data_IF_716674705895
#
_entry.id   IF_716674705895
#
_cell.length_a   1.000
_cell.length_b   1.000
_cell.length_c   1.000
_cell.angle_alpha   90.00
_cell.angle_beta   90.00
_cell.angle_gamma   90.00
#
_symmetry.space_group_name_H-M   'P 1'
#
loop_
_entity.id
_entity.type
_entity.pdbx_description
1 polymer ?
#
# COMPACT_ATOMS: atom_id res chain seq x y z
N UNK A 1 69.86 43.18 1.88
CA UNK A 1 69.57 42.55 0.58
C UNK A 1 68.94 43.97 -0.25
N UNK A 2 68.92 45.13 0.51
CA UNK A 2 68.25 46.43 -0.32
C UNK A 2 69.40 47.11 -1.35
N UNK A 3 70.54 46.46 -1.34
CA UNK A 3 71.71 47.65 -1.44
C UNK A 3 71.54 48.01 -2.72
N UNK A 4 71.05 47.50 -3.97
CA UNK A 4 70.12 48.01 -5.40
C UNK A 4 68.97 47.57 -5.27
N UNK A 5 68.21 48.65 -5.18
CA UNK A 5 66.22 48.55 -5.01
C UNK A 5 66.06 48.40 -6.51
N UNK A 6 66.39 49.47 -7.68
CA UNK A 6 66.00 49.08 -8.80
C UNK A 6 66.40 47.36 -9.19
N UNK A 7 67.79 47.15 -9.61
CA UNK A 7 68.01 45.94 -10.14
C UNK A 7 67.24 44.67 -9.16
N UNK A 8 67.02 44.87 -8.02
CA UNK A 8 66.11 44.13 -7.89
C UNK A 8 64.81 43.86 -7.89
N UNK A 9 63.78 44.80 -7.95
CA UNK A 9 62.74 45.43 -8.74
C UNK A 9 62.77 45.04 -9.93
N UNK A 10 63.62 45.10 -10.62
CA UNK A 10 63.44 44.96 -12.20
C UNK A 10 63.53 42.98 -12.78
N UNK A 11 64.61 42.51 -11.26
CA UNK A 11 64.70 41.15 -11.35
C UNK A 11 63.01 40.33 -10.79
N UNK A 12 62.81 41.03 -10.06
CA UNK A 12 60.86 40.08 -9.40
C UNK A 12 59.82 40.55 -10.66
N UNK A 13 60.11 42.07 -11.29
CA UNK A 13 58.97 42.17 -12.27
C UNK A 13 59.04 41.62 -13.62
N UNK A 14 60.54 40.80 -13.76
CA UNK A 14 60.90 40.00 -14.83
C UNK A 14 60.11 38.64 -14.57
N UNK A 15 60.25 38.21 -13.47
CA UNK A 15 60.12 36.66 -13.24
C UNK A 15 58.38 36.80 -12.84
N UNK A 16 57.89 37.99 -12.11
CA UNK A 16 56.61 37.88 -12.68
C UNK A 16 56.00 38.01 -14.51
N UNK A 17 56.31 38.76 -14.85
CA UNK A 17 56.16 38.60 -16.30
C UNK A 17 56.13 37.49 -16.91
N UNK A 18 57.68 36.87 -16.79
CA UNK A 18 57.32 34.85 -17.27
C UNK A 18 56.50 34.34 -16.66
N UNK A 19 56.17 34.42 -15.44
CA UNK A 19 54.85 33.68 -14.68
C UNK A 19 54.00 34.24 -15.58
N UNK A 20 53.77 34.94 -15.54
CA UNK A 20 52.11 35.67 -15.86
C UNK A 20 52.24 35.51 -17.44
N UNK A 21 53.29 35.50 -18.50
CA UNK A 21 52.94 34.73 -20.03
C UNK A 21 53.27 33.18 -19.55
N UNK A 22 53.45 32.44 -18.55
CA UNK A 22 53.50 30.85 -18.42
C UNK A 22 51.93 30.53 -18.23
N UNK A 23 51.54 31.21 -17.16
CA UNK A 23 50.05 31.13 -17.30
C UNK A 23 49.13 31.77 -18.29
N UNK A 24 49.39 33.01 -18.94
CA UNK A 24 48.91 33.41 -20.02
C UNK A 24 48.48 31.89 -21.45
N UNK A 25 49.72 31.48 -21.77
CA UNK A 25 49.73 30.21 -22.34
C UNK A 25 49.33 29.29 -22.11
N UNK A 26 49.52 29.00 -20.89
CA UNK A 26 48.46 27.42 -20.22
C UNK A 26 46.84 27.76 -20.38
N UNK A 27 46.57 28.83 -20.12
CA UNK A 27 45.26 29.50 -20.45
C UNK A 27 44.78 29.58 -21.42
N UNK A 28 45.32 29.37 -22.82
CA UNK A 28 45.10 29.77 -24.26
C UNK A 28 44.86 28.72 -24.58
N UNK A 29 46.02 27.39 -24.52
CA UNK A 29 46.01 26.01 -24.36
C UNK A 29 44.59 25.49 -23.78
N UNK A 30 44.45 25.65 -22.69
CA UNK A 30 43.06 25.22 -22.23
C UNK A 30 41.90 25.44 -23.01
N UNK A 31 41.98 26.71 -23.09
CA UNK A 31 40.51 27.50 -23.73
C UNK A 31 40.47 27.19 -25.36
N UNK A 32 41.20 26.83 -26.21
CA UNK A 32 41.60 26.00 -27.03
C UNK A 32 40.92 24.42 -27.26
N UNK A 33 41.71 23.42 -26.39
CA UNK A 33 41.69 22.27 -25.96
C UNK A 33 40.25 22.19 -25.68
N UNK A 34 38.87 23.02 -24.89
CA UNK A 34 37.93 23.19 -24.93
C UNK A 34 37.08 23.50 -25.58
N UNK A 35 37.81 24.02 -26.91
CA UNK A 35 36.59 24.89 -27.61
C UNK A 35 36.92 23.93 -28.81
N UNK A 36 37.66 23.16 -28.91
CA UNK A 36 38.53 22.69 -30.37
C UNK A 36 38.61 21.50 -30.46
N UNK A 37 38.81 20.97 -29.58
CA UNK A 37 38.87 19.35 -28.95
C UNK A 37 37.90 18.98 -27.79
N UNK A 38 36.48 18.92 -27.93
CA UNK A 38 36.02 18.36 -26.71
C UNK A 38 36.14 17.05 -26.87
N UNK A 39 36.02 16.10 -27.60
CA UNK A 39 35.80 14.76 -27.18
C UNK A 39 37.14 14.26 -26.80
N UNK A 40 38.55 15.45 -26.50
CA UNK A 40 39.73 15.24 -25.91
C UNK A 40 39.52 15.78 -24.19
N UNK A 41 38.64 16.46 -23.58
CA UNK A 41 37.90 16.63 -22.55
C UNK A 41 36.93 15.63 -22.03
N UNK A 42 36.21 15.44 -22.93
CA UNK A 42 35.11 13.69 -22.72
C UNK A 42 36.01 12.51 -22.37
N UNK A 43 37.58 12.37 -23.46
CA UNK A 43 37.77 11.10 -22.75
C UNK A 43 38.57 11.27 -21.75
N UNK A 44 39.10 12.56 -21.34
CA UNK A 44 39.58 12.93 -20.11
C UNK A 44 38.98 12.63 -18.87
N UNK A 45 37.81 13.07 -18.55
CA UNK A 45 36.23 13.12 -18.31
C UNK A 45 35.83 11.71 -17.25
N UNK A 46 36.12 10.69 -19.12
CA UNK A 46 35.86 9.20 -18.72
C UNK A 46 36.44 8.43 -18.11
N UNK A 47 38.29 8.92 -17.91
CA UNK A 47 39.44 8.60 -17.29
C UNK A 47 39.47 8.92 -15.91
N UNK A 48 38.76 10.13 -15.56
CA UNK A 48 38.91 10.10 -14.21
C UNK A 48 38.06 8.89 -13.51
N UNK A 49 38.60 8.19 -12.56
CA UNK A 49 37.62 7.18 -11.78
C UNK A 49 36.76 7.81 -11.01
N UNK A 50 35.59 7.36 -11.74
CA UNK A 50 34.59 7.71 -10.82
C UNK A 50 34.34 7.39 -9.37
N UNK A 51 35.37 8.08 -8.77
CA UNK A 51 35.49 7.59 -7.24
C UNK A 51 33.91 7.00 -6.21
N UNK A 52 33.20 8.35 -6.70
CA UNK A 52 31.79 7.59 -5.84
C UNK A 52 31.36 5.91 -6.62
N UNK A 53 31.61 6.03 -7.82
CA UNK A 53 31.13 4.95 -8.28
C UNK A 53 31.48 3.52 -7.84
N UNK A 54 32.80 3.90 -7.76
CA UNK A 54 33.55 2.75 -7.14
C UNK A 54 33.64 2.32 -5.69
N UNK A 55 33.15 3.60 -4.94
CA UNK A 55 33.05 3.46 -3.29
C UNK A 55 31.55 2.81 -3.23
N UNK A 56 30.84 3.16 -4.13
CA UNK A 56 29.29 2.56 -4.07
C UNK A 56 29.00 1.35 -4.68
N UNK A 57 30.38 0.65 -5.79
CA UNK A 57 30.37 -0.61 -5.47
C UNK A 57 30.95 -1.49 -4.70
N UNK A 58 32.06 -0.45 -3.95
CA UNK A 58 32.77 -1.66 -2.91
C UNK A 58 31.91 -1.74 -1.49
N UNK A 59 31.16 -0.37 -1.07
CA UNK A 59 30.08 -1.30 -0.46
C UNK A 59 28.74 -1.97 -0.84
N UNK A 60 28.36 -2.06 -1.64
CA UNK A 60 27.84 -2.76 -2.19
C UNK A 60 28.00 -4.57 -1.85
N UNK A 61 29.33 -4.97 -2.74
CA UNK A 61 30.11 -6.00 -2.32
C UNK A 61 29.95 -6.30 -1.03
N UNK A 62 30.45 -5.49 0.08
CA UNK A 62 30.67 -5.82 1.68
C UNK A 62 29.42 -5.62 2.19
N UNK A 63 28.16 -5.03 1.39
CA UNK A 63 26.99 -5.53 2.25
C UNK A 63 26.16 -6.62 1.76
N UNK A 64 26.88 -7.23 0.37
CA UNK A 64 26.39 -8.59 -0.27
C UNK A 64 27.16 -9.77 0.62
N UNK A 65 28.40 -9.41 0.76
CA UNK A 65 29.46 -10.54 1.02
C UNK A 65 29.44 -10.48 2.84
N UNK A 66 28.67 -9.90 3.32
CA UNK A 66 28.76 -9.76 4.95
C UNK A 66 28.82 -10.90 5.25
N UNK A 67 29.23 -11.72 6.02
CA UNK A 67 28.97 -13.12 6.84
C UNK A 67 28.06 -13.30 7.57
N UNK A 68 27.86 -12.54 8.51
CA UNK A 68 26.61 -12.15 9.92
C UNK A 68 25.89 -11.21 9.38
N UNK A 69 24.54 -11.09 9.71
CA UNK A 69 23.40 -9.94 10.16
C UNK A 69 24.11 -8.74 10.56
N UNK A 70 24.40 -8.85 12.05
CA UNK A 70 25.24 -8.02 12.39
C UNK A 70 26.41 -7.22 11.73
N UNK A 71 27.54 -7.42 10.77
CA UNK A 71 27.97 -7.57 10.05
C UNK A 71 27.69 -6.25 8.74
N UNK A 72 26.26 -6.84 8.17
CA UNK A 72 25.89 -6.32 7.15
C UNK A 72 24.78 -5.00 7.68
N UNK A 73 24.52 -4.99 8.61
CA UNK A 73 23.82 -4.01 9.69
C UNK A 73 25.10 -2.80 9.62
N UNK A 74 26.20 -2.85 10.37
CA UNK A 74 27.44 -2.20 10.34
C UNK A 74 27.36 -1.65 9.03
N UNK A 75 27.87 -2.04 7.88
CA UNK A 75 27.72 -1.77 6.56
C UNK A 75 26.70 -0.99 5.85
N UNK A 76 25.82 -1.28 6.11
CA UNK A 76 24.40 -0.78 5.71
C UNK A 76 24.33 0.77 6.56
N UNK A 77 24.54 0.62 7.96
CA UNK A 77 24.92 2.43 9.01
C UNK A 77 26.35 2.76 8.35
N UNK A 78 27.51 2.45 7.92
CA UNK A 78 28.25 3.25 7.28
C UNK A 78 28.55 4.17 5.66
N UNK A 79 27.66 3.02 5.26
CA UNK A 79 27.56 3.36 3.47
C UNK A 79 26.29 4.55 3.34
N UNK A 80 24.93 4.50 4.41
CA UNK A 80 24.01 4.99 4.97
C UNK A 80 24.71 7.07 5.25
N UNK A 81 25.92 6.46 6.33
CA UNK A 81 26.63 7.86 7.03
C UNK A 81 27.43 8.54 5.70
N UNK A 82 28.21 7.68 4.88
CA UNK A 82 28.95 8.14 4.00
C UNK A 82 28.29 8.93 2.98
N UNK A 83 27.13 8.21 2.26
CA UNK A 83 26.30 8.71 0.74
C UNK A 83 25.51 9.65 1.71
N UNK A 84 25.07 9.79 2.55
CA UNK A 84 23.97 10.59 3.34
C UNK A 84 24.26 12.01 2.80
N UNK A 85 25.48 12.54 3.31
CA UNK A 85 25.97 13.91 3.39
C UNK A 85 26.43 14.55 1.88
N UNK A 86 26.94 13.95 1.14
CA UNK A 86 27.97 14.03 -0.22
C UNK A 86 27.32 13.71 -1.66
N UNK A 87 26.45 13.30 -1.84
CA UNK A 87 25.93 13.20 -3.25
C UNK A 87 24.40 13.67 -4.18
N UNK A 88 24.26 14.51 -4.38
CA UNK A 88 23.41 14.80 -6.10
C UNK A 88 23.39 13.98 -6.89
N UNK A 89 24.01 12.81 -6.72
CA UNK A 89 23.79 11.72 -7.94
C UNK A 89 22.81 11.03 -7.79
N UNK A 90 21.62 10.97 -8.73
CA UNK A 90 20.78 10.48 -9.05
C UNK A 90 21.22 8.82 -8.93
N UNK A 91 22.48 8.01 -9.25
CA UNK A 91 22.53 7.23 -9.52
C UNK A 91 22.89 6.16 -8.18
N UNK A 92 22.90 6.67 -6.83
CA UNK A 92 22.93 6.50 -5.46
C UNK A 92 21.71 6.30 -4.83
N UNK A 93 20.80 6.74 -5.19
CA UNK A 93 19.58 7.12 -4.59
C UNK A 93 18.85 6.21 -4.23
N UNK A 94 19.09 5.38 -5.50
CA UNK A 94 17.67 4.09 -5.70
C UNK A 94 18.36 2.67 -4.37
N UNK A 95 19.51 3.20 -4.23
CA UNK A 95 20.31 1.99 -3.33
C UNK A 95 20.24 2.36 -2.24
N UNK A 96 20.67 3.86 -1.65
CA UNK A 96 20.01 4.70 -0.58
C UNK A 96 18.90 4.57 0.52
N UNK A 97 17.75 4.36 -1.02
CA UNK A 97 16.44 3.90 -0.36
C UNK A 97 16.15 2.53 0.26
N UNK A 98 16.71 1.64 -0.66
CA UNK A 98 17.25 0.10 -0.21
C UNK A 98 17.31 0.23 1.26
N UNK A 99 18.94 0.94 0.98
CA UNK A 99 19.33 1.21 2.52
C UNK A 99 18.73 1.00 3.85
N UNK A 100 18.10 2.39 3.49
CA UNK A 100 17.12 2.89 5.05
C UNK A 100 15.63 1.77 5.01
N UNK A 101 15.54 1.17 4.29
CA UNK A 101 14.25 0.20 4.34
C UNK A 101 14.65 -0.87 5.24
N UNK A 102 15.63 -1.33 4.78
CA UNK A 102 16.29 -2.69 5.60
C UNK A 102 16.79 -2.57 6.71
N UNK A 103 17.53 -1.28 6.81
CA UNK A 103 17.91 -0.72 8.37
C UNK A 103 17.08 -0.69 9.27
N UNK A 104 15.47 0.32 8.78
CA UNK A 104 14.12 0.18 9.57
C UNK A 104 13.78 -1.22 10.36
N UNK A 105 13.44 -2.24 9.34
CA UNK A 105 12.90 -3.70 9.08
C UNK A 105 13.94 -4.09 10.38
N UNK A 106 14.89 -3.95 10.14
CA UNK A 106 16.35 -4.90 11.24
C UNK A 106 15.96 -3.97 12.88
N UNK A 107 15.34 -2.70 12.93
CA UNK A 107 15.39 -1.86 13.79
C UNK A 107 14.28 -2.63 14.53
N UNK A 108 12.64 -2.52 13.51
CA UNK A 108 11.45 -3.25 13.85
C UNK A 108 11.40 -4.85 14.36
N UNK A 109 12.33 -5.80 13.85
CA UNK A 109 12.47 -7.14 14.38
C UNK A 109 12.99 -7.46 15.59
N UNK A 110 13.90 -6.61 16.13
CA UNK A 110 14.99 -6.62 17.31
C UNK A 110 13.74 -4.95 18.17
N UNK A 111 12.75 -5.40 17.73
CA UNK A 111 11.74 -4.50 18.60
C UNK A 111 12.52 -2.79 19.39
N UNK A 112 13.53 -2.86 18.49
CA UNK A 112 13.87 -1.30 18.59
C UNK A 112 13.24 0.15 17.85
N UNK A 113 11.97 -0.36 18.31
CA UNK A 113 10.49 0.89 17.48
C UNK A 113 11.05 2.50 17.55
N UNK A 114 12.03 2.87 18.89
CA UNK A 114 12.45 3.92 19.02
C UNK A 114 13.35 4.22 17.74
N UNK A 115 14.34 3.48 17.68
CA UNK A 115 15.70 3.44 16.85
C UNK A 115 15.22 3.41 15.40
N UNK A 116 13.99 2.93 15.17
CA UNK A 116 13.56 2.88 13.73
C UNK A 116 12.62 4.04 13.15
N UNK A 117 12.02 4.58 14.14
CA UNK A 117 11.17 6.09 14.31
C UNK A 117 12.10 7.07 14.07
N UNK A 118 12.84 7.35 14.88
CA UNK A 118 14.26 7.94 14.29
C UNK A 118 14.95 7.96 13.09
N UNK A 119 15.05 6.81 13.04
CA UNK A 119 15.60 6.55 11.29
C UNK A 119 14.70 6.87 10.13
N UNK A 120 13.19 6.73 10.35
CA UNK A 120 12.94 6.69 9.48
C UNK A 120 11.92 8.52 9.39
N UNK A 121 12.57 8.97 10.35
CA UNK A 121 12.33 10.63 10.59
C UNK A 121 13.64 11.50 9.91
N UNK A 122 14.66 11.09 9.95
CA UNK A 122 16.05 11.76 9.40
C UNK A 122 15.79 11.33 8.04
N UNK A 123 15.44 10.06 7.53
CA UNK A 123 15.09 9.65 6.24
C UNK A 123 14.24 10.79 6.03
N UNK A 124 13.18 10.91 6.32
CA UNK A 124 12.23 11.75 5.61
C UNK A 124 12.28 13.44 5.65
N UNK A 125 13.57 13.82 6.54
CA UNK A 125 13.35 14.99 7.18
C UNK A 125 14.57 15.37 5.56
N UNK A 126 15.28 14.82 5.60
CA UNK A 126 16.40 14.36 4.26
C UNK A 126 16.02 14.40 2.82
N UNK A 127 14.97 13.63 2.88
CA UNK A 127 14.45 13.71 1.54
C UNK A 127 12.90 13.88 1.45
N UNK A 128 12.88 15.33 1.61
CA UNK A 128 11.12 15.25 1.87
C UNK A 128 10.74 15.16 0.54
N UNK A 129 11.27 14.99 -0.55
CA UNK A 129 10.19 14.67 -1.87
C UNK A 129 9.83 13.15 -1.80
N UNK A 130 10.88 12.33 -1.38
CA UNK A 130 10.71 10.44 -1.26
C UNK A 130 9.31 10.38 -0.41
N UNK A 131 8.04 10.10 -1.14
CA UNK A 131 6.85 9.36 -0.89
C UNK A 131 7.21 7.77 0.17
N UNK A 132 8.36 7.25 -0.29
CA UNK A 132 8.38 5.67 0.57
C UNK A 132 9.16 6.30 2.16
N UNK A 133 10.35 7.46 2.23
CA UNK A 133 10.29 7.81 3.78
C UNK A 133 9.37 8.21 4.37
N UNK A 134 7.82 9.06 3.72
CA UNK A 134 6.60 9.36 4.44
C UNK A 134 6.09 8.56 4.91
N UNK A 135 5.72 7.18 4.38
CA UNK A 135 5.11 6.20 4.42
C UNK A 135 5.78 5.32 5.77
N UNK A 136 7.60 5.54 5.75
CA UNK A 136 7.91 4.65 6.47
C UNK A 136 7.72 5.32 7.76
N UNK A 137 7.81 6.87 7.61
CA UNK A 137 7.70 7.18 8.95
C UNK A 137 6.25 7.42 9.57
N UNK A 138 4.93 7.77 8.91
CA UNK A 138 3.71 7.71 9.44
C UNK A 138 3.62 6.30 9.61
N UNK A 139 4.00 5.49 9.58
CA UNK A 139 3.48 3.70 9.53
C UNK A 139 3.99 3.57 10.62
N UNK A 140 5.41 3.97 11.60
CA UNK A 140 6.11 3.98 12.56
C UNK A 140 5.03 5.02 13.81
N UNK A 141 5.08 6.23 13.03
CA UNK A 141 4.40 7.22 13.85
C UNK A 141 3.13 6.35 14.53
N UNK A 142 2.12 5.78 13.51
CA UNK A 142 1.04 5.37 13.67
C UNK A 142 0.78 4.20 14.85
N UNK A 143 2.00 3.20 15.23
CA UNK A 143 2.12 2.60 16.57
C UNK A 143 2.68 3.03 17.40
N UNK A 144 2.94 4.43 17.42
CA UNK A 144 3.86 4.55 18.59
C UNK A 144 2.73 5.98 19.16
N UNK A 145 2.18 6.87 18.42
CA UNK A 145 1.78 8.06 18.43
C UNK A 145 0.21 8.31 17.72
N UNK A 146 -0.87 7.89 18.10
CA UNK A 146 -2.05 7.95 16.78
C UNK A 146 -2.37 9.43 16.18
N UNK A 147 -2.47 10.21 17.85
CA UNK A 147 -2.29 11.20 17.00
C UNK A 147 -1.93 12.42 16.18
N UNK A 148 -0.26 12.16 16.92
CA UNK A 148 0.73 12.64 16.01
C UNK A 148 0.90 12.08 14.64
N UNK A 149 0.60 10.96 13.79
CA UNK A 149 0.22 10.29 12.96
C UNK A 149 -0.77 10.94 11.79
N UNK A 150 -1.75 11.41 12.92
CA UNK A 150 -3.02 11.78 12.14
C UNK A 150 -2.47 13.17 11.49
N UNK A 151 -1.96 13.82 12.74
CA UNK A 151 -1.37 15.59 12.38
C UNK A 151 -0.32 15.43 10.83
N UNK A 152 0.64 14.62 11.36
CA UNK A 152 1.60 14.40 10.11
C UNK A 152 0.50 13.80 8.79
N UNK A 153 -0.12 12.83 8.39
CA UNK A 153 -0.42 12.54 7.42
C UNK A 153 -1.36 13.67 6.62
N UNK A 154 -2.04 14.56 7.75
CA UNK A 154 -3.09 15.57 7.34
C UNK A 154 -2.14 16.53 6.27
N UNK A 155 -0.97 16.99 7.25
CA UNK A 155 0.14 17.92 6.46
C UNK A 155 0.33 17.56 5.11
N UNK A 156 0.35 16.32 5.07
CA UNK A 156 1.34 15.64 3.93
C UNK A 156 -0.02 15.46 2.43
N UNK A 157 -1.61 14.98 3.12
CA UNK A 157 -2.58 15.55 2.41
C UNK A 157 -2.73 16.45 1.66
N UNK A 158 -2.80 17.67 2.75
CA UNK A 158 -2.95 18.89 2.35
C UNK A 158 -1.72 19.56 0.85
N UNK A 159 -0.98 19.25 1.33
CA UNK A 159 0.03 19.43 -0.21
C UNK A 159 -0.04 18.28 -1.31
N UNK A 160 -0.30 17.21 -1.15
CA UNK A 160 -0.57 16.17 -2.41
C UNK A 160 -1.89 15.21 -2.05
N UNK A 161 -3.03 16.13 -2.16
CA UNK A 161 -4.30 15.46 -2.14
C UNK A 161 -5.24 14.51 -3.46
N UNK A 162 -4.00 14.93 -4.45
CA UNK A 162 -4.08 13.85 -5.59
C UNK A 162 -3.77 12.59 -5.72
N UNK A 163 -2.88 12.18 -4.80
CA UNK A 163 -2.15 10.76 -4.63
C UNK A 163 -2.92 9.51 -3.80
N UNK A 164 -3.46 8.96 -4.39
CA UNK A 164 -4.17 8.05 -3.95
C UNK A 164 -4.02 7.44 -2.34
N UNK A 165 -2.28 7.10 -2.49
CA UNK A 165 -1.83 6.59 -1.35
C UNK A 165 -2.17 7.21 0.07
N UNK A 166 -1.78 8.28 0.12
CA UNK A 166 -1.74 10.02 0.74
C UNK A 166 -3.16 10.12 1.11
N UNK A 167 -3.92 10.29 0.41
CA UNK A 167 -5.36 10.25 0.62
C UNK A 167 -6.50 8.76 1.61
N UNK A 168 -5.69 7.77 1.02
CA UNK A 168 -6.28 6.26 1.86
C UNK A 168 -5.32 6.29 2.91
N UNK A 169 -4.15 6.79 3.22
CA UNK A 169 -3.93 6.62 4.38
C UNK A 169 -4.32 7.62 5.36
N UNK A 170 -4.62 8.90 4.62
CA UNK A 170 -5.14 10.03 5.66
C UNK A 170 -6.46 9.43 5.99
N UNK A 171 -7.53 8.97 5.48
CA UNK A 171 -9.14 8.66 5.80
C UNK A 171 -8.82 7.59 6.69
N UNK A 172 -7.76 6.80 6.39
CA UNK A 172 -7.51 5.55 7.69
C UNK A 172 -6.87 6.01 8.66
N UNK A 173 -6.39 7.24 9.14
CA UNK A 173 -5.69 7.76 10.40
C UNK A 173 -6.96 8.82 11.23
N UNK A 174 -8.19 9.39 10.09
CA UNK A 174 -9.10 9.67 10.55
C UNK A 174 -9.73 9.02 10.93
N UNK A 175 -10.01 7.55 10.58
CA UNK A 175 -10.68 6.44 11.53
C UNK A 175 -10.37 6.12 12.33
N UNK A 176 -9.18 5.63 12.67
CA UNK A 176 -8.26 5.61 14.03
C UNK A 176 -8.07 6.74 15.03
N UNK A 177 -8.61 7.60 14.51
CA UNK A 177 -8.97 8.92 15.55
C UNK A 177 -10.26 9.16 15.94
N UNK A 178 -11.20 8.12 15.25
CA UNK A 178 -12.79 8.61 15.44
C UNK A 178 -13.73 9.86 15.00
N UNK A 179 -12.53 10.26 13.69
CA UNK A 179 -12.77 11.04 12.58
C UNK A 179 -13.62 10.84 11.09
N UNK A 180 -14.83 9.86 11.69
CA UNK A 180 -15.39 8.91 10.44
C UNK A 180 -15.78 9.98 9.46
N UNK A 181 -16.48 10.72 9.91
CA UNK A 181 -17.32 11.71 8.55
C UNK A 181 -16.33 12.60 7.49
N UNK A 182 -15.50 12.86 8.45
CA UNK A 182 -13.90 13.25 7.76
C UNK A 182 -13.63 12.42 6.70
N UNK A 183 -13.39 11.48 6.83
CA UNK A 183 -12.68 9.75 6.32
C UNK A 183 -13.80 9.46 5.08
N UNK A 184 -14.99 10.06 5.18
CA UNK A 184 -15.83 9.20 4.29
C UNK A 184 -15.86 10.46 3.23
N UNK A 185 -15.98 12.13 3.81
CA UNK A 185 -15.54 12.86 2.52
C UNK A 185 -14.35 12.70 1.90
N UNK A 186 -13.76 12.54 2.65
CA UNK A 186 -12.29 12.27 2.04
C UNK A 186 -12.71 11.14 0.89
N UNK A 187 -12.87 10.00 1.00
CA UNK A 187 -13.05 9.16 0.19
C UNK A 187 -14.37 9.35 -0.78
N UNK A 188 -15.36 10.50 -0.74
CA UNK A 188 -16.18 10.90 -1.35
C UNK A 188 -15.55 12.13 -2.53
N UNK A 189 -14.80 12.99 -2.07
CA UNK A 189 -13.76 13.90 -2.80
C UNK A 189 -12.75 13.13 -3.72
N UNK A 190 -12.08 11.58 -3.52
CA UNK A 190 -11.37 10.97 -4.29
C UNK A 190 -12.29 9.96 -5.29
N UNK A 191 -13.96 10.00 -5.36
CA UNK A 191 -14.58 9.44 -6.40
C UNK A 191 -14.60 10.49 -7.05
N UNK A 192 -15.06 11.31 -7.26
CA UNK A 192 -14.87 12.86 -7.36
C UNK A 192 -13.64 12.91 -8.69
N UNK A 193 -12.70 12.71 -8.05
CA UNK A 193 -11.78 13.70 -8.58
C UNK A 193 -11.37 12.17 -9.66
N UNK A 194 -11.52 11.11 -9.05
CA UNK A 194 -11.44 9.94 -10.15
C UNK A 194 -12.18 9.44 -11.21
N UNK A 195 -13.47 9.85 -11.06
CA UNK A 195 -14.70 9.38 -11.96
C UNK A 195 -14.11 9.64 -13.57
N UNK A 196 -13.39 10.89 -13.66
CA UNK A 196 -12.54 11.35 -15.18
C UNK A 196 -11.49 10.36 -15.47
N UNK A 197 -10.90 9.38 -14.98
CA UNK A 197 -9.21 8.90 -15.31
C UNK A 197 -8.54 7.55 -15.41
N UNK A 198 -9.49 6.62 -14.43
CA UNK A 198 -8.35 5.31 -14.37
C UNK A 198 -9.45 4.55 -14.95
N UNK A 199 -9.58 3.68 -16.02
CA UNK A 199 -10.39 2.58 -16.56
C UNK A 199 -9.64 1.44 -16.08
N UNK A 200 -9.98 0.66 -15.40
CA UNK A 200 -10.26 -0.55 -14.98
C UNK A 200 -9.54 -1.43 -16.09
N UNK A 201 -8.00 -2.02 -15.99
CA UNK A 201 -7.44 -2.73 -17.40
C UNK A 201 -7.57 -4.27 -16.67
N UNK A 202 -7.33 -5.18 -17.80
CA UNK A 202 -7.49 -6.44 -17.74
C UNK A 202 -6.24 -7.01 -18.70
N UNK A 203 -5.67 -7.75 -18.27
CA UNK A 203 -4.96 -8.63 -19.20
C UNK A 203 -4.53 -10.06 -18.63
N UNK A 204 -4.13 -10.98 -19.88
CA UNK A 204 -4.30 -12.24 -19.32
C UNK A 204 -2.82 -12.15 -19.40
N UNK A 205 -2.25 -13.79 -19.25
CA UNK A 205 -1.06 -14.38 -19.44
C UNK A 205 -1.21 -16.01 -19.35
N UNK A 206 -1.08 -16.48 -20.09
CA UNK A 206 0.01 -18.09 -20.43
C UNK A 206 0.87 -18.71 -20.14
N UNK A 207 1.60 -20.02 -19.79
CA UNK A 207 2.04 -20.80 -19.35
C UNK A 207 2.02 -21.69 -20.83
N UNK A 208 3.38 -22.06 -20.98
CA UNK A 208 3.80 -23.07 -21.93
C UNK A 208 5.16 -23.31 -22.14
N UNK A 209 5.29 -24.45 -23.04
CA UNK A 209 7.28 -25.05 -22.77
C UNK A 209 8.01 -23.99 -22.99
N UNK A 210 7.96 -22.94 -23.53
CA UNK A 210 8.90 -22.06 -23.71
C UNK A 210 8.82 -20.75 -22.63
N UNK A 211 7.72 -21.07 -21.89
CA UNK A 211 7.65 -19.77 -20.49
C UNK A 211 6.87 -20.61 -19.54
N UNK A 212 7.63 -21.74 -18.86
CA UNK A 212 6.66 -22.89 -17.85
C UNK A 212 6.38 -21.94 -17.15
N UNK A 213 6.87 -20.43 -16.47
CA UNK A 213 6.35 -19.80 -15.70
C UNK A 213 5.40 -18.44 -16.24
N UNK A 214 4.48 -17.53 -15.85
CA UNK A 214 3.92 -16.41 -16.22
C UNK A 214 4.77 -15.84 -16.50
N UNK A 215 5.18 -15.11 -17.83
CA UNK A 215 6.06 -14.36 -17.88
C UNK A 215 5.72 -13.03 -19.01
N UNK A 216 6.26 -11.97 -18.77
CA UNK A 216 5.81 -10.47 -19.56
C UNK A 216 5.54 -10.69 -21.08
N UNK A 217 6.44 -11.76 -22.11
CA UNK A 217 6.35 -11.96 -22.95
C UNK A 217 5.07 -12.88 -23.25
N UNK A 218 4.41 -13.07 -22.44
CA UNK A 218 2.65 -14.17 -22.54
C UNK A 218 1.74 -13.09 -22.78
N UNK A 219 2.09 -11.95 -21.89
CA UNK A 219 1.26 -11.01 -21.75
C UNK A 219 0.30 -10.33 -23.23
N UNK A 220 -1.11 -10.64 -22.99
CA UNK A 220 -1.78 -9.89 -23.44
C UNK A 220 -2.76 -9.12 -23.07
N UNK A 221 -2.40 -7.36 -23.45
CA UNK A 221 -3.38 -6.80 -22.95
C UNK A 221 -4.61 -6.48 -23.53
N UNK A 222 -5.95 -6.70 -22.81
CA UNK A 222 -7.05 -6.46 -23.59
C UNK A 222 -7.02 -4.81 -23.91
N UNK A 223 -7.55 -4.44 -25.17
CA UNK A 223 -7.75 -3.20 -25.09
C UNK A 223 -9.34 -2.81 -24.52
N UNK A 224 -9.43 -1.95 -24.32
CA UNK A 224 -10.67 -1.52 -23.45
C UNK A 224 -12.03 -1.73 -24.03
N UNK A 225 -12.03 -1.81 -25.76
CA UNK A 225 -13.20 -2.35 -26.66
C UNK A 225 -13.79 -3.55 -26.39
N UNK A 226 -12.66 -4.23 -25.79
CA UNK A 226 -13.18 -5.47 -25.93
C UNK A 226 -13.47 -5.47 -24.24
N UNK A 227 -13.95 -5.04 -22.71
CA UNK A 227 -14.41 -4.85 -21.89
C UNK A 227 -15.69 -4.09 -22.16
N UNK A 228 -16.45 -4.77 -21.74
CA UNK A 228 -17.76 -4.50 -21.68
C UNK A 228 -18.28 -4.07 -20.10
N UNK A 229 -19.01 -2.88 -19.75
CA UNK A 229 -19.16 -2.56 -18.37
C UNK A 229 -20.40 -2.04 -18.27
N UNK A 230 -21.00 -2.84 -17.10
CA UNK A 230 -22.39 -2.61 -17.25
C UNK A 230 -22.36 -2.47 -15.97
N UNK A 231 -22.49 -1.16 -15.03
CA UNK A 231 -22.58 -0.48 -13.39
C UNK A 231 -21.27 -0.69 -13.27
N UNK A 232 -21.44 -1.66 -11.99
CA UNK A 232 -19.69 -2.72 -11.43
C UNK A 232 -19.33 -3.60 -11.93
N UNK A 233 -20.01 -4.81 -13.16
CA UNK A 233 -19.78 -5.64 -13.81
C UNK A 233 -18.74 -5.26 -15.09
N UNK A 234 -18.04 -6.07 -15.01
CA UNK A 234 -17.00 -6.56 -16.00
C UNK A 234 -17.31 -7.45 -16.79
N UNK A 235 -17.16 -7.76 -18.25
CA UNK A 235 -17.05 -8.79 -19.11
C UNK A 235 -15.65 -8.69 -20.16
N UNK A 236 -14.94 -9.46 -19.52
CA UNK A 236 -13.76 -9.43 -20.91
C UNK A 236 -13.96 -10.38 -21.88
N UNK A 237 -13.48 -10.22 -22.79
CA UNK A 237 -13.35 -11.59 -23.56
C UNK A 237 -11.73 -11.34 -24.43
N UNK A 238 -11.10 -12.77 -24.37
CA UNK A 238 -9.97 -12.86 -24.92
C UNK A 238 -9.82 -14.03 -25.75
N UNK A 239 -9.44 -14.07 -27.35
CA UNK A 239 -9.50 -15.28 -28.19
C UNK A 239 -8.18 -14.96 -28.57
N UNK A 240 -7.16 -16.35 -28.33
CA UNK A 240 -5.76 -16.66 -28.65
C UNK A 240 -5.39 -18.04 -29.02
N UNK A 241 -4.43 -17.89 -29.62
CA UNK A 241 -3.71 -19.46 -30.20
C UNK A 241 -2.62 -19.61 -28.92
N UNK A 242 -3.07 -20.49 -28.30
CA UNK A 242 -1.84 -20.94 -27.34
C UNK A 242 -1.18 -22.39 -27.80
N UNK A 243 -0.07 -22.58 -27.81
CA UNK A 243 0.88 -23.53 -28.59
C UNK A 243 1.20 -24.30 -27.02
N UNK A 244 0.73 -25.51 -27.19
CA UNK A 244 1.32 -26.45 -25.23
C UNK A 244 0.81 -25.43 -24.17
N UNK A 245 -0.61 -25.48 -24.06
CA UNK A 245 -0.81 -24.44 -22.96
C UNK A 245 -0.73 -24.83 -21.59
N UNK A 246 -0.29 -24.21 -20.43
CA UNK A 246 0.28 -24.87 -19.20
C UNK A 246 -0.76 -24.55 -18.21
N UNK A 247 -0.89 -23.48 -18.42
CA UNK A 247 -1.67 -22.33 -17.12
C UNK A 247 -2.14 -20.98 -17.65
N UNK A 248 -3.24 -20.03 -17.17
CA UNK A 248 -3.94 -19.08 -17.87
C UNK A 248 -3.62 -18.16 -16.24
N UNK A 249 -3.62 -16.92 -16.37
CA UNK A 249 -4.03 -16.17 -15.39
C UNK A 249 -4.70 -14.91 -16.29
N UNK A 250 -5.55 -14.10 -15.39
CA UNK A 250 -5.88 -12.76 -15.66
C UNK A 250 -5.84 -11.98 -14.17
N UNK A 251 -5.24 -10.57 -14.79
CA UNK A 251 -4.72 -9.77 -14.01
C UNK A 251 -5.45 -8.46 -14.34
N UNK A 252 -5.66 -7.64 -13.16
CA UNK A 252 -6.52 -6.70 -13.00
C UNK A 252 -5.82 -5.58 -12.92
N UNK A 253 -5.45 -4.64 -13.71
CA UNK A 253 -5.00 -3.31 -13.34
C UNK A 253 -5.89 -2.12 -13.13
N UNK A 254 -5.73 -1.00 -12.69
CA UNK A 254 -5.96 -0.20 -11.97
C UNK A 254 -7.23 -0.45 -11.04
N UNK A 255 -7.61 -1.73 -10.44
CA UNK A 255 -7.64 -1.44 -8.95
C UNK A 255 -7.02 -0.92 -7.75
N UNK A 256 -8.18 -0.66 -7.00
CA UNK A 256 -7.68 0.03 -5.64
C UNK A 256 -7.34 -0.69 -4.50
N UNK A 257 -6.38 -0.55 -3.66
CA UNK A 257 -6.04 -1.16 -2.33
C UNK A 257 -7.66 -1.21 -1.40
N UNK A 258 -8.27 -2.28 -1.39
CA UNK A 258 -9.93 -2.16 -0.85
C UNK A 258 -10.70 -2.41 -1.30
N UNK A 259 -10.64 -2.45 -2.87
CA UNK A 259 -11.88 -2.68 -3.23
C UNK A 259 -12.72 -4.14 -3.37
N UNK A 260 -13.69 -4.50 -3.50
CA UNK A 260 -14.05 -5.52 -3.46
C UNK A 260 -14.01 -6.49 -4.78
N UNK A 261 -13.96 -7.62 -5.15
CA UNK A 261 -14.19 -8.19 -6.35
C UNK A 261 -15.28 -9.84 -5.90
N UNK A 262 -16.33 -9.86 -6.43
CA UNK A 262 -17.10 -10.79 -6.58
C UNK A 262 -17.53 -11.19 -7.95
N UNK A 263 -18.77 -12.29 -7.65
CA UNK A 263 -19.43 -12.89 -8.88
C UNK A 263 -18.14 -13.52 -10.54
N UNK A 264 -17.61 -13.78 -9.95
CA UNK A 264 -15.63 -14.15 -10.86
C UNK A 264 -16.40 -15.26 -11.58
N UNK A 265 -16.80 -15.20 -13.04
CA UNK A 265 -17.40 -16.09 -13.71
C UNK A 265 -16.33 -16.52 -14.83
N UNK A 266 -15.90 -17.82 -14.91
CA UNK A 266 -14.79 -17.74 -16.40
C UNK A 266 -15.26 -19.23 -16.81
N UNK A 267 -15.48 -18.75 -18.16
CA UNK A 267 -15.74 -19.68 -19.43
C UNK A 267 -14.37 -19.42 -20.69
N UNK A 268 -14.34 -20.96 -21.07
CA UNK A 268 -13.38 -21.36 -21.74
C UNK A 268 -14.43 -22.53 -22.70
N UNK A 269 -13.78 -21.43 -24.02
CA UNK A 269 -14.03 -22.36 -24.99
C UNK A 269 -13.32 -22.87 -26.05
N UNK A 270 -12.72 -24.36 -26.64
CA UNK A 270 -11.97 -24.67 -27.27
C UNK A 270 -12.51 -25.03 -28.09
N UNK A 271 -12.00 -25.22 -29.50
CA UNK A 271 -13.24 -26.39 -30.58
C UNK A 271 -14.87 -26.11 -30.66
N UNK A 272 -15.06 -25.67 -30.02
CA UNK A 272 -16.55 -24.92 -30.35
C UNK A 272 -16.88 -25.50 -28.70
N UNK A 273 -16.55 -26.55 -27.79
CA UNK A 273 -17.03 -26.97 -26.80
C UNK A 273 -16.66 -26.26 -25.32
N UNK A 274 -17.77 -25.76 -24.71
CA UNK A 274 -17.90 -25.00 -24.26
C UNK A 274 -17.74 -25.24 -22.43
N UNK A 275 -16.92 -24.55 -21.53
CA UNK A 275 -16.84 -25.48 -20.18
C UNK A 275 -16.76 -24.09 -19.54
N UNK A 276 -17.36 -24.18 -18.64
CA UNK A 276 -18.64 -22.90 -17.83
C UNK A 276 -18.23 -22.84 -16.48
N UNK A 277 -17.69 -21.83 -15.41
CA UNK A 277 -17.44 -21.80 -14.44
C UNK A 277 -16.00 -22.41 -14.05
N UNK A 278 -15.01 -22.33 -14.72
CA UNK A 278 -14.19 -22.92 -14.51
C UNK A 278 -13.48 -22.32 -12.82
N UNK A 279 -13.12 -23.42 -12.65
CA UNK A 279 -12.17 -23.29 -11.37
C UNK A 279 -11.11 -22.27 -11.33
N UNK A 280 -11.13 -21.15 -10.70
CA UNK A 280 -9.64 -20.08 -10.33
C UNK A 280 -9.37 -20.26 -8.73
N UNK A 281 -7.60 -19.55 -8.37
CA UNK A 281 -7.30 -19.48 -6.94
C UNK A 281 -6.70 -17.95 -7.28
N UNK A 282 -7.28 -17.22 -6.00
CA UNK A 282 -6.17 -15.96 -5.94
C UNK A 282 -4.81 -16.14 -5.74
N UNK A 283 -4.07 -15.41 -6.13
CA UNK A 283 -2.81 -15.13 -6.41
C UNK A 283 -2.20 -14.04 -6.19
N UNK A 284 -0.97 -13.55 -5.28
CA UNK A 284 -0.82 -12.47 -5.17
C UNK A 284 -1.55 -11.26 -4.65
N UNK A 285 -1.62 -10.80 -3.40
CA UNK A 285 -1.90 -9.48 -3.22
C UNK A 285 -3.48 -9.84 -3.24
N UNK A 286 -4.03 -10.59 -3.28
CA UNK A 286 -5.81 -11.00 -3.12
C UNK A 286 -5.89 -11.69 -1.98
N UNK A 287 -6.60 -11.36 -0.93
CA UNK A 287 -6.95 -12.13 0.44
C UNK A 287 -8.47 -12.47 0.19
N UNK A 288 -9.02 -13.73 0.32
CA UNK A 288 -10.25 -13.97 0.34
C UNK A 288 -11.32 -13.26 1.54
N UNK A 289 -12.62 -12.51 1.10
CA UNK A 289 -13.21 -11.99 2.05
C UNK A 289 -14.16 -13.16 2.50
N UNK A 290 -15.38 -12.16 3.12
CA UNK A 290 -16.84 -13.44 3.41
C UNK A 290 -17.40 -13.53 2.12
N UNK A 291 -18.10 -14.71 1.70
CA UNK A 291 -19.57 -14.77 0.89
C UNK A 291 -19.18 -15.06 -0.52
N UNK A 292 -16.97 -15.16 -0.36
CA UNK A 292 -16.37 -15.98 -1.80
C UNK A 292 -16.28 -14.61 -2.20
N UNK A 293 -16.09 -13.76 -2.12
CA UNK A 293 -15.50 -12.40 -2.52
C UNK A 293 -14.04 -12.27 -2.47
N UNK A 294 -13.10 -11.56 -3.30
CA UNK A 294 -12.28 -11.06 -2.74
C UNK A 294 -11.63 -9.95 -2.64
N UNK A 295 -10.61 -9.80 -2.37
CA UNK A 295 -10.07 -8.19 -1.79
C UNK A 295 -8.53 -8.13 -2.39
N UNK A 296 -8.07 -7.10 -2.74
CA UNK A 296 -6.79 -6.40 -3.16
C UNK A 296 -6.35 -6.09 -2.18
N UNK A 297 -5.23 -6.41 -1.64
CA UNK A 297 -4.22 -5.94 -0.71
C UNK A 297 -3.06 -5.11 -1.28
N UNK A 298 -3.04 -4.78 -2.52
CA UNK A 298 -1.47 -3.90 -3.44
C UNK A 298 -2.11 -3.69 -5.08
N UNK A 299 -1.01 -3.70 -5.75
CA UNK A 299 -1.27 -3.04 -6.99
C UNK A 299 -1.24 -4.00 -8.11
N UNK A 300 -0.64 -5.07 -7.85
CA UNK A 300 -1.01 -6.56 -8.70
C UNK A 300 -1.70 -7.62 -8.42
N UNK A 301 -2.98 -7.50 -8.28
CA UNK A 301 -4.07 -8.64 -7.44
C UNK A 301 -4.45 -9.61 -9.22
N UNK A 302 -4.22 -10.76 -9.09
CA UNK A 302 -4.60 -11.77 -10.48
C UNK A 302 -4.87 -13.13 -9.56
N UNK A 303 -6.07 -13.50 -10.69
CA UNK A 303 -6.59 -14.84 -10.53
C UNK A 303 -5.75 -15.92 -11.71
N UNK A 304 -4.97 -16.98 -10.66
CA UNK A 304 -4.83 -18.35 -12.17
C UNK A 304 -5.51 -18.94 -12.13
N UNK A 305 -5.94 -19.50 -13.49
CA UNK A 305 -7.48 -20.61 -14.07
C UNK A 305 -7.20 -21.05 -14.05
N UNK A 306 -8.11 -22.32 -13.28
CA UNK A 306 -7.38 -23.50 -13.32
C UNK A 306 -8.02 -24.65 -14.71
N UNK A 307 -7.18 -24.77 -15.79
CA UNK A 307 -7.43 -25.35 -16.88
C UNK A 307 -7.77 -26.65 -16.98
N UNK A 308 -8.93 -27.45 -17.83
CA UNK A 308 -8.90 -28.83 -17.70
C UNK A 308 -7.63 -29.70 -18.25
N UNK A 309 -7.42 -30.57 -17.64
CA UNK A 309 -6.35 -31.43 -17.90
C UNK A 309 -6.01 -32.20 -18.99
N UNK A 310 -7.15 -31.97 -20.20
CA UNK A 310 -6.87 -32.57 -21.37
C UNK A 310 -6.64 -31.42 -22.25
N UNK A 311 -6.64 -30.48 -22.03
CA UNK A 311 -5.69 -29.66 -22.86
C UNK A 311 -4.47 -29.21 -22.29
N UNK A 312 -4.27 -29.44 -21.47
CA UNK A 312 -2.63 -29.32 -20.57
C UNK A 312 -1.49 -30.11 -21.48
N UNK A 313 -0.77 -29.12 -22.25
CA UNK A 313 0.21 -29.35 -23.21
C UNK A 313 -0.58 -30.00 -24.54
N UNK A 314 -1.57 -29.49 -24.88
CA UNK A 314 -2.01 -28.93 -26.37
C UNK A 314 -1.43 -27.87 -26.67
N UNK A 315 -2.13 -27.40 -28.50
CA UNK A 315 -2.40 -26.79 -28.66
C UNK A 315 -3.52 -26.44 -29.20
N UNK A 316 -4.30 -25.10 -28.15
CA UNK A 316 -5.57 -24.67 -28.28
C UNK A 316 -5.71 -23.18 -29.35
N UNK A 317 -6.88 -23.21 -30.08
CA UNK A 317 -7.45 -21.95 -29.84
C UNK A 317 -8.50 -21.46 -28.84
N UNK A 318 -8.10 -20.58 -27.96
CA UNK A 318 -8.73 -20.43 -26.74
C UNK A 318 -9.59 -19.42 -26.71
N UNK A 319 -10.89 -19.09 -26.18
CA UNK A 319 -12.08 -18.29 -26.44
C UNK A 319 -12.36 -18.51 -24.65
N UNK A 320 -11.67 -17.33 -23.86
CA UNK A 320 -12.15 -17.56 -22.44
C UNK A 320 -12.47 -16.05 -22.61
N UNK A 321 -14.20 -16.30 -21.33
CA UNK A 321 -14.69 -14.97 -21.21
C UNK A 321 -14.76 -15.10 -19.60
N UNK A 322 -14.09 -13.73 -19.25
CA UNK A 322 -14.07 -13.63 -17.91
C UNK A 322 -15.21 -12.70 -17.37
N UNK A 323 -16.16 -12.78 -16.43
CA UNK A 323 -16.81 -12.06 -15.80
C UNK A 323 -17.06 -11.52 -14.56
N UNK A 324 -16.90 -10.56 -13.67
CA UNK A 324 -16.68 -9.98 -12.59
C UNK A 324 -17.28 -8.67 -11.93
N UNK A 325 -17.76 -8.85 -11.08
CA UNK A 325 -18.35 -7.58 -10.34
C UNK A 325 -17.35 -7.15 -9.56
N UNK A 326 -17.13 -5.29 -9.49
CA UNK A 326 -15.59 -4.79 -9.16
C UNK A 326 -16.29 -3.92 -8.29
N UNK A 327 -16.32 -3.69 -6.96
CA UNK A 327 -17.19 -2.44 -6.52
C UNK A 327 -15.76 -1.78 -5.77
N UNK A 328 -15.20 -0.40 -6.65
CA UNK A 328 -14.40 0.61 -5.78
C UNK A 328 -14.89 1.72 -5.16
N UNK A 329 -15.46 1.59 -3.98
CA UNK A 329 -16.28 1.64 -3.37
C UNK A 329 -15.51 2.59 -1.60
N UNK A 330 -15.86 3.39 -1.16
CA UNK A 330 -15.15 4.06 0.11
C UNK A 330 -15.57 3.49 1.18
N UNK A 331 -17.11 2.65 0.97
CA UNK A 331 -18.12 1.95 1.61
C UNK A 331 -17.58 0.80 2.60
N UNK A 332 -16.20 0.63 1.47
CA UNK A 332 -15.63 -1.05 1.90
C UNK A 332 -14.42 -0.58 2.74
N UNK A 333 -14.27 0.32 3.18
CA UNK A 333 -13.41 0.73 4.25
C UNK A 333 -14.27 0.97 5.47
N UNK A 334 -15.83 1.22 5.80
CA UNK A 334 -16.55 1.12 6.83
C UNK A 334 -16.97 -0.13 6.98
N UNK A 335 -17.28 -0.67 5.58
CA UNK A 335 -17.36 -2.19 6.15
C UNK A 335 -16.19 -3.39 6.69
N UNK A 336 -14.90 -3.22 6.37
CA UNK A 336 -13.58 -3.64 6.63
C UNK A 336 -13.83 -3.28 7.94
N UNK A 337 -13.68 -1.91 8.78
CA UNK A 337 -13.84 -2.12 10.30
C UNK A 337 -14.35 -2.81 10.96
N UNK A 338 -15.68 -2.80 10.40
CA UNK A 338 -16.82 -3.45 11.15
C UNK A 338 -16.65 -5.12 11.25
N UNK A 339 -15.96 -5.48 10.11
CA UNK A 339 -15.79 -7.07 9.81
C UNK A 339 -14.81 -7.19 10.43
N UNK A 340 -13.35 -6.43 10.64
CA UNK A 340 -12.02 -6.77 11.11
C UNK A 340 -12.46 -6.53 13.10
N UNK A 341 -13.55 -6.15 13.25
CA UNK A 341 -13.62 -6.07 14.83
C UNK A 341 -15.01 -6.72 15.23
N UNK A 342 -14.60 -7.75 16.18
CA UNK A 342 -15.40 -8.97 16.51
C UNK A 342 -16.99 -8.29 17.27
N UNK A 343 -17.85 -8.41 16.58
CA UNK A 343 -19.39 -8.43 17.10
C UNK A 343 -19.40 -9.37 18.34
N UNK A 344 -19.80 -9.96 19.51
CA UNK A 344 -19.64 -10.60 20.35
C UNK A 344 -21.01 -10.66 21.33
N UNK A 345 -22.06 -11.82 21.44
CA UNK A 345 -23.31 -11.57 21.53
C UNK A 345 -22.85 -12.56 23.06
N UNK A 346 -23.12 -12.22 24.29
CA UNK A 346 -22.68 -12.73 25.33
C UNK A 346 -24.64 -12.82 25.89
N UNK A 347 -24.98 -14.37 26.21
CA UNK A 347 -26.02 -14.91 27.01
C UNK A 347 -25.97 -15.35 28.61
N UNK A 348 -26.28 -14.42 29.62
CA UNK A 348 -25.83 -15.34 31.07
C UNK A 348 -27.42 -15.13 31.92
N UNK A 349 -27.21 -15.84 32.90
CA UNK A 349 -28.87 -16.18 34.06
C UNK A 349 -27.93 -14.97 35.52
N UNK A 350 -26.63 -14.15 35.39
CA UNK A 350 -26.17 -13.32 36.03
C UNK A 350 -25.15 -12.18 35.02
N UNK A 351 -25.00 -11.90 35.78
CA UNK A 351 -23.77 -10.41 35.24
C UNK A 351 -22.77 -10.35 34.97
N UNK A 352 -22.31 -12.34 34.95
CA UNK A 352 -20.48 -12.78 34.68
C UNK A 352 -21.08 -13.67 33.48
N UNK A 353 -20.23 -12.97 32.65
CA UNK A 353 -20.32 -13.29 31.15
C UNK A 353 -18.59 -14.31 30.43
N UNK A 354 -19.23 -15.15 29.69
CA UNK A 354 -18.25 -16.37 29.59
C UNK A 354 -18.05 -16.48 28.31
N UNK A 355 -16.89 -16.50 27.37
CA UNK A 355 -16.69 -17.09 26.24
C UNK A 355 -17.29 -18.07 25.77
N UNK A 356 -18.11 -18.75 26.50
CA UNK A 356 -18.32 -20.56 26.23
C UNK A 356 -19.86 -19.92 25.56
N UNK A 357 -20.68 -19.15 26.37
CA UNK A 357 -22.03 -18.58 25.94
C UNK A 357 -21.91 -17.43 25.46
N UNK A 358 -21.02 -17.22 24.33
CA UNK A 358 -21.37 -16.34 23.83
C UNK A 358 -21.32 -16.73 21.57
N UNK A 359 -21.85 -15.99 21.24
CA UNK A 359 -21.52 -16.09 19.73
C UNK A 359 -21.40 -14.64 19.31
N UNK A 360 -20.42 -15.18 18.03
CA UNK A 360 -19.78 -14.09 17.39
C UNK A 360 -20.70 -14.00 16.27
N UNK A 361 -20.67 -12.73 15.57
CA UNK A 361 -21.61 -12.36 14.70
C UNK A 361 -21.26 -11.60 13.65
N UNK A 362 -21.60 -11.50 12.14
CA UNK A 362 -21.11 -10.63 11.61
C UNK A 362 -22.48 -9.40 10.86
N UNK A 363 -21.82 -7.98 10.56
CA UNK A 363 -22.44 -7.23 10.44
C UNK A 363 -23.23 -6.76 9.13
N UNK A 364 -23.83 -7.27 8.44
CA UNK A 364 -23.95 -6.56 6.87
C UNK A 364 -24.53 -5.36 7.18
N UNK A 365 -23.42 -4.79 5.99
CA UNK A 365 -23.41 -3.29 6.25
C UNK A 365 -24.18 -2.94 4.75
N UNK A 366 -25.32 -2.23 5.07
CA UNK A 366 -25.93 -1.46 3.54
C UNK A 366 -26.16 -0.15 3.90
N UNK A 367 -24.89 -0.03 2.88
CA UNK A 367 -24.65 1.42 3.29
C UNK A 367 -25.63 2.35 1.81
N UNK A 368 -27.00 2.05 2.34
CA UNK A 368 -27.83 3.43 1.94
C UNK A 368 -27.75 4.73 2.86
N UNK A 369 -27.42 5.84 2.69
CA UNK A 369 -27.50 7.06 3.33
C UNK A 369 -27.50 7.07 4.82
N UNK A 370 -26.46 6.45 5.49
CA UNK A 370 -25.96 6.24 6.70
C UNK A 370 -26.36 5.28 7.46
N UNK A 371 -27.43 4.16 7.16
CA UNK A 371 -27.85 3.50 8.19
C UNK A 371 -26.98 2.03 8.12
N UNK A 372 -26.71 1.70 9.23
CA UNK A 372 -26.32 0.29 9.16
C UNK A 372 -27.11 -0.68 10.00
N UNK A 373 -27.81 -1.60 9.25
CA UNK A 373 -28.50 -2.42 9.66
C UNK A 373 -27.79 -3.78 9.60
N UNK A 374 -27.59 -3.93 11.05
CA UNK A 374 -27.45 -5.30 11.76
C UNK A 374 -28.73 -6.09 12.21
N UNK A 375 -28.64 -7.16 11.37
CA UNK A 375 -29.53 -8.46 11.55
C UNK A 375 -28.69 -9.83 12.09
N UNK A 376 -29.02 -10.26 13.28
CA UNK A 376 -28.18 -11.69 13.76
C UNK A 376 -29.83 -12.29 13.89
N UNK A 377 -29.98 -13.42 13.59
CA UNK A 377 -30.22 -14.46 13.80
C UNK A 377 -30.08 -15.37 14.82
N UNK A 378 -30.42 -15.62 15.99
CA UNK A 378 -29.74 -16.30 16.90
C UNK A 378 -30.24 -17.51 17.54
N UNK A 379 -30.03 -18.84 16.83
CA UNK A 379 -31.09 -19.84 17.99
C UNK A 379 -30.13 -20.15 18.88
N UNK A 380 -31.05 -19.19 20.03
CA UNK A 380 -30.96 -19.51 21.42
C UNK A 380 -31.79 -20.81 22.00
N UNK A 381 -30.84 -22.17 21.56
CA UNK A 381 -31.68 -23.28 22.66
C UNK A 381 -32.54 -22.25 23.83
N UNK A 382 -33.62 -22.85 24.48
CA UNK A 382 -34.23 -22.02 25.47
C UNK A 382 -33.41 -22.11 26.49
N UNK A 383 -33.02 -21.28 27.20
CA UNK A 383 -31.89 -20.57 27.98
C UNK A 383 -32.33 -19.81 28.94
N UNK A 384 -32.32 -19.91 30.02
CA UNK A 384 -32.44 -19.41 31.25
C UNK A 384 -31.84 -18.29 31.44
N UNK A 385 -31.48 -17.30 30.22
CA UNK A 385 -30.51 -16.05 30.31
C UNK A 385 -31.37 -14.55 30.74
N UNK A 386 -31.15 -14.13 32.07
CA UNK A 386 -31.83 -13.39 32.28
C UNK A 386 -30.97 -11.79 31.92
N UNK A 387 -29.67 -12.46 31.67
CA UNK A 387 -29.02 -11.03 31.26
C UNK A 387 -28.38 -11.58 29.83
N UNK A 388 -28.19 -10.16 28.88
CA UNK A 388 -27.60 -10.22 27.36
C UNK A 388 -26.66 -9.06 27.41
N UNK A 389 -25.54 -9.34 26.99
CA UNK A 389 -24.03 -8.40 26.98
C UNK A 389 -23.83 -8.45 25.59
N UNK A 390 -24.03 -7.14 24.76
CA UNK A 390 -23.52 -7.23 23.16
C UNK A 390 -22.57 -5.91 23.44
N UNK A 391 -21.64 -6.82 22.68
CA UNK A 391 -20.20 -5.87 22.28
C UNK A 391 -20.02 -5.54 20.79
N UNK A 392 -19.91 -4.05 21.18
CA UNK A 392 -19.36 -3.28 19.86
C UNK A 392 -18.16 -3.53 19.73
N UNK A 393 -17.80 -2.97 18.00
CA UNK A 393 -16.09 -2.80 17.45
C UNK A 393 -16.12 -1.27 18.14
N UNK A 394 -14.47 -1.23 18.92
CA UNK A 394 -13.73 -0.39 19.22
C UNK A 394 -13.36 0.79 18.86
N UNK A 395 -14.27 1.39 17.87
CA UNK A 395 -14.60 2.24 17.11
C UNK A 395 -15.23 4.05 17.40
N UNK A 396 -14.16 4.66 18.08
CA UNK A 396 -14.90 5.49 18.86
C UNK A 396 -15.62 6.41 18.25
N UNK A 397 -16.81 7.30 18.54
CA UNK A 397 -17.39 8.11 17.58
C UNK A 397 -18.40 7.24 16.42
N UNK A 398 -18.30 5.70 16.58
CA UNK A 398 -19.64 5.43 16.09
C UNK A 398 -20.58 5.80 16.60
N UNK A 399 -21.41 5.97 15.96
CA UNK A 399 -23.18 6.18 16.28
C UNK A 399 -23.91 5.15 15.78
N UNK A 400 -24.84 4.46 16.98
CA UNK A 400 -26.22 3.69 16.45
C UNK A 400 -27.15 4.19 16.82
N UNK A 401 -28.11 4.41 16.10
CA UNK A 401 -29.56 5.35 15.76
C UNK A 401 -30.46 3.85 15.80
N UNK A 402 -31.71 3.92 16.07
CA UNK A 402 -33.08 3.11 16.33
C UNK A 402 -32.77 1.37 16.56
N UNK A 403 -31.56 0.95 17.08
CA UNK A 403 -31.48 -0.03 17.65
C UNK A 403 -32.00 -0.55 18.19
N UNK A 404 -32.40 -2.03 17.96
CA UNK A 404 -33.20 -2.97 18.65
C UNK A 404 -32.44 -4.43 18.52
N UNK A 405 -32.94 -5.12 19.38
CA UNK A 405 -32.32 -6.80 19.77
C UNK A 405 -34.12 -7.51 19.57
N UNK A 406 -33.83 -8.24 18.85
CA UNK A 406 -35.10 -9.09 18.70
C UNK A 406 -34.29 -10.59 18.50
N UNK A 407 -35.19 -11.19 20.24
CA UNK A 407 -34.53 -12.50 20.36
C UNK A 407 -36.13 -13.26 19.90
N UNK A 408 -35.59 -13.80 19.07
CA UNK A 408 -37.60 -14.75 19.18
C UNK A 408 -38.54 -13.84 18.71
N UNK A 409 -39.64 -13.73 20.11
CA UNK A 409 -40.64 -12.79 20.37
C UNK A 409 -40.67 -11.66 20.96
N UNK A 410 -39.28 -11.28 21.65
CA UNK A 410 -38.91 -10.38 22.68
C UNK A 410 -38.56 -9.38 21.85
N UNK A 411 -38.65 -8.36 21.90
CA UNK A 411 -38.16 -7.56 21.39
C UNK A 411 -37.74 -6.18 22.08
N UNK A 412 -35.85 -6.12 22.36
CA UNK A 412 -35.99 -5.21 23.31
C UNK A 412 -35.09 -3.91 22.99
N UNK A 413 -35.48 -2.73 23.34
CA UNK A 413 -35.26 -1.59 23.03
C UNK A 413 -34.01 -1.10 23.85
N UNK A 414 -32.83 0.04 23.56
CA UNK A 414 -31.93 0.72 23.54
C UNK A 414 -31.99 1.10 24.94
N UNK A 415 -33.15 1.86 25.35
CA UNK A 415 -33.66 2.89 26.29
C UNK A 415 -33.18 1.74 27.91
N UNK A 416 -33.30 -0.05 27.70
CA UNK A 416 -33.79 -0.71 28.89
C UNK A 416 -32.20 -1.60 29.22
N UNK A 417 -30.93 -0.84 29.37
CA UNK A 417 -30.09 -1.37 29.49
C UNK A 417 -29.87 -1.29 31.12
N UNK A 418 -29.02 -2.41 31.64
CA UNK A 418 -28.67 -2.46 32.81
C UNK A 418 -27.27 -1.67 33.26
N UNK A 419 -26.32 -2.21 32.40
CA UNK A 419 -25.16 -1.25 32.24
C UNK A 419 -24.57 -0.97 31.07
N UNK A 420 -23.80 -0.38 30.87
CA UNK A 420 -23.12 0.37 29.82
C UNK A 420 -21.37 0.88 29.66
N UNK A 421 -20.08 0.21 29.30
CA UNK A 421 -19.05 0.44 29.79
C UNK A 421 -18.68 1.08 27.99
N UNK A 422 -18.01 1.95 28.24
CA UNK A 422 -17.40 2.92 27.03
C UNK A 422 -18.16 3.44 26.03
N UNK A 423 -19.21 3.13 26.06
CA UNK A 423 -20.70 4.01 25.29
C UNK A 423 -21.18 5.19 26.07
N UNK A 424 -21.71 6.46 25.13
CA UNK A 424 -22.70 7.17 25.50
C UNK A 424 -24.06 7.16 25.14
N UNK A 425 -25.23 7.22 26.24
CA UNK A 425 -26.50 7.05 25.24
C UNK A 425 -27.11 8.58 25.26
N UNK A 426 -27.40 8.92 24.35
CA UNK A 426 -28.08 9.88 23.99
C UNK A 426 -30.02 9.65 24.01
N UNK A 427 -30.60 9.92 24.86
CA UNK A 427 -31.60 9.73 25.37
C UNK A 427 -33.00 10.20 24.52
N UNK A 428 -32.33 11.61 23.94
CA UNK A 428 -33.50 12.59 23.21
C UNK A 428 -33.14 12.29 22.10
N UNK A 429 -32.29 10.89 21.41
CA UNK A 429 -32.24 10.74 19.79
C UNK A 429 -32.26 9.09 19.86
N UNK A 430 -32.26 8.40 20.59
CA UNK A 430 -32.04 7.07 20.90
C UNK A 430 -30.64 6.13 20.27
N UNK A 431 -30.10 7.02 20.66
CA UNK A 431 -28.53 7.18 20.01
C UNK A 431 -27.09 6.66 21.06
N UNK A 432 -27.07 5.71 20.86
CA UNK A 432 -25.38 4.91 21.04
C UNK A 432 -24.24 5.64 20.64
N UNK A 433 -23.10 6.39 21.77
CA UNK A 433 -21.96 6.55 20.86
C UNK A 433 -20.78 5.74 21.39
N UNK A 434 -20.02 5.41 20.74
CA UNK A 434 -19.02 4.45 21.21
C UNK A 434 -18.19 5.26 21.72
N UNK A 435 -17.42 5.66 22.72
CA UNK A 435 -16.13 6.50 23.47
C UNK A 435 -14.79 5.73 24.47
N UNK A 436 -14.83 4.78 23.51
CA UNK A 436 -13.66 3.84 24.15
C UNK A 436 -13.22 2.87 23.87
N UNK A 437 -12.51 2.12 24.64
CA UNK A 437 -12.37 0.32 23.77
C UNK A 437 -13.14 -0.36 24.67
N UNK A 438 -13.26 -1.50 24.42
CA UNK A 438 -14.32 -2.44 24.72
C UNK A 438 -15.43 -1.90 25.24
N UNK A 439 -16.38 -1.47 23.82
CA UNK A 439 -17.54 -0.89 24.20
C UNK A 439 -18.50 -2.05 24.56
N UNK A 440 -19.27 -1.85 25.39
CA UNK A 440 -20.46 -2.63 25.52
C UNK A 440 -21.76 -2.59 26.31
N UNK A 441 -22.94 -3.13 25.93
CA UNK A 441 -24.30 -2.93 26.80
C UNK A 441 -24.36 -4.03 27.24
N UNK A 442 -25.45 -3.98 28.46
CA UNK A 442 -25.96 -4.87 29.20
C UNK A 442 -27.40 -4.42 29.76
N UNK A 443 -28.35 -5.28 28.91
CA UNK A 443 -29.71 -5.65 29.19
C UNK A 443 -30.08 -6.74 30.41
#
# INVERSE_FOLDING_TARGET
MWNKPKKTLRRISLILAIISLAGMVFWLLAWYIWIKKPEYIQSLDEKIPNYYEQSIQSHKEKIRNSKTKSEQIENIIKFINEFDETTSLNKVYGFLVEMYELLINNYIENNQNVKALETAEKWEQKYPYEFRAKFAYFNLLKQTDSEKSLEYISNIYNKYPDINEISTLYAQALIQNGHIAESINIGRLQKESYIDNSEIGFMFFYKNDKYPSFHADTKISLPLKNVERIGNQYSVIMQKEINKIKGLRIDIDGMRVGSKISDIKIDLTVGGRKYENLEFKPLNQIVEAAHGSFKPTGTDPYFEIFIPEEFKGQDILADIKATLTIQNQPEFFLENMLDSEEWQFFYSENKDFSEDKSIKFKVDTTIHDIRVKVEAKLALQPLSAEFVRLDFPAVSGLKFTNFKIELDDVVIETDKYVAANNLNYLQEESTINVTGNDPHIIF
#
